data_IF_984192481960
#
_entry.id   IF_984192481960
#
_cell.length_a   1.000
_cell.length_b   1.000
_cell.length_c   1.000
_cell.angle_alpha   90.00
_cell.angle_beta   90.00
_cell.angle_gamma   90.00
#
_symmetry.space_group_name_H-M   'P 1'
#
loop_
_entity.id
_entity.type
_entity.pdbx_description
1 polymer ?
#
# COMPACT_ATOMS: atom_id res chain seq x y z
N UNK A 1 0.70 7.60 30.39
CA UNK A 1 -0.22 6.68 28.77
C UNK A 1 0.86 6.60 28.02
N UNK A 2 1.93 5.70 27.52
CA UNK A 2 3.38 6.01 26.74
C UNK A 2 2.43 5.46 25.30
N UNK A 3 2.23 6.13 24.80
CA UNK A 3 1.68 6.22 22.94
C UNK A 3 2.95 4.87 21.97
N UNK A 4 2.76 3.77 22.95
CA UNK A 4 3.47 2.52 21.84
C UNK A 4 3.05 2.97 20.17
N UNK A 5 4.11 3.90 19.70
CA UNK A 5 4.34 3.90 18.22
C UNK A 5 4.07 2.54 17.56
N UNK A 6 3.49 2.95 17.25
CA UNK A 6 2.97 2.07 16.02
C UNK A 6 4.04 1.59 14.66
N UNK A 7 4.79 0.59 14.70
CA UNK A 7 5.80 0.25 13.49
C UNK A 7 5.94 -0.82 13.00
N UNK A 8 5.83 -0.65 11.43
CA UNK A 8 5.77 -2.02 10.63
C UNK A 8 6.56 -2.82 10.90
N UNK A 9 5.95 -3.99 11.34
CA UNK A 9 6.41 -5.57 12.11
C UNK A 9 6.47 -6.45 10.87
N UNK A 10 5.69 -6.15 9.40
CA UNK A 10 6.63 -7.24 8.32
C UNK A 10 5.83 -7.01 7.42
N UNK A 11 6.43 -7.00 6.09
CA UNK A 11 5.97 -6.69 4.80
C UNK A 11 5.77 -8.14 3.82
N UNK A 12 4.24 -7.99 3.13
CA UNK A 12 4.02 -8.99 2.64
C UNK A 12 4.54 -8.78 0.31
N UNK A 13 4.88 -9.23 -0.27
CA UNK A 13 5.09 -8.50 -1.31
C UNK A 13 5.22 -9.81 -2.81
N UNK A 14 4.13 -10.14 -3.47
CA UNK A 14 4.39 -10.77 -4.72
C UNK A 14 3.86 -9.84 -6.16
N UNK A 15 4.06 -10.72 -7.42
CA UNK A 15 3.94 -9.75 -8.97
C UNK A 15 5.11 -9.28 -8.81
N UNK A 16 6.29 -9.70 -8.05
CA UNK A 16 7.07 -8.20 -7.90
C UNK A 16 8.14 -8.28 -8.76
N UNK A 17 9.15 -7.93 -9.97
CA UNK A 17 10.09 -8.47 -9.99
C UNK A 17 10.37 -9.77 -9.99
N UNK A 18 11.45 -10.02 -9.29
CA UNK A 18 12.17 -11.64 -9.21
C UNK A 18 11.11 -12.81 -7.95
N UNK A 19 10.42 -11.53 -7.33
CA UNK A 19 9.15 -12.34 -6.69
C UNK A 19 7.61 -12.71 -7.28
N UNK A 20 7.77 -13.56 -7.78
CA UNK A 20 6.35 -14.59 -8.70
C UNK A 20 5.53 -14.50 -7.68
N UNK A 21 5.78 -15.71 -6.42
CA UNK A 21 4.53 -16.33 -5.58
C UNK A 21 4.66 -15.10 -4.06
N UNK A 22 3.86 -14.66 -3.29
CA UNK A 22 3.68 -14.01 -2.01
C UNK A 22 5.20 -15.00 -1.33
N UNK A 23 5.71 -13.43 -0.99
CA UNK A 23 6.41 -13.48 0.09
C UNK A 23 6.78 -12.90 1.34
N UNK A 24 7.01 -13.37 2.59
CA UNK A 24 6.97 -12.48 3.67
C UNK A 24 8.17 -12.69 4.44
N UNK A 25 8.51 -11.19 4.77
CA UNK A 25 9.52 -11.08 6.00
C UNK A 25 8.74 -10.24 6.89
N UNK A 26 9.56 -10.76 8.47
CA UNK A 26 9.36 -10.34 9.68
C UNK A 26 10.20 -8.60 9.46
N UNK A 27 9.75 -7.87 10.21
CA UNK A 27 10.81 -6.69 10.66
C UNK A 27 10.74 -6.20 11.94
N UNK A 28 12.32 -6.72 11.93
CA UNK A 28 12.67 -6.26 13.55
C UNK A 28 13.37 -4.82 13.69
N UNK A 29 13.57 -4.04 15.01
CA UNK A 29 14.47 -3.34 14.52
C UNK A 29 16.13 -3.26 13.88
N UNK A 30 16.25 -4.49 13.90
CA UNK A 30 17.51 -4.57 13.32
C UNK A 30 17.14 -5.86 12.63
N UNK A 31 16.94 -5.26 11.22
CA UNK A 31 16.82 -6.91 9.99
C UNK A 31 17.49 -6.71 8.93
N UNK A 32 18.48 -7.40 8.86
CA UNK A 32 19.58 -7.82 7.56
C UNK A 32 18.97 -8.79 6.54
N UNK A 33 19.06 -8.13 5.57
CA UNK A 33 18.57 -8.70 4.22
C UNK A 33 19.86 -9.35 3.47
N UNK A 34 20.12 -10.97 3.79
CA UNK A 34 21.33 -11.77 3.20
C UNK A 34 20.92 -12.66 1.88
N UNK A 35 22.08 -12.70 1.52
CA UNK A 35 21.38 -13.37 -0.47
C UNK A 35 22.51 -13.41 -1.20
N UNK A 36 22.62 -14.11 -1.91
CA UNK A 36 23.16 -14.17 -3.19
C UNK A 36 22.47 -13.02 -4.35
N UNK A 37 23.31 -12.04 -5.48
CA UNK A 37 23.12 -11.20 -6.21
C UNK A 37 21.65 -11.46 -6.84
N UNK A 38 20.74 -11.02 -7.15
CA UNK A 38 19.65 -11.22 -7.89
C UNK A 38 18.55 -12.50 -6.85
N UNK A 39 18.61 -12.53 -6.03
CA UNK A 39 18.46 -13.25 -4.84
C UNK A 39 17.04 -12.68 -4.16
N UNK A 40 16.23 -11.31 -5.26
CA UNK A 40 15.21 -10.94 -4.30
C UNK A 40 15.10 -9.93 -3.56
N UNK A 41 16.61 -9.63 -2.43
CA UNK A 41 16.46 -8.44 -1.57
C UNK A 41 15.93 -6.99 -1.60
N UNK A 42 16.16 -6.44 -3.16
CA UNK A 42 16.28 -5.21 -3.31
C UNK A 42 14.95 -5.32 -3.71
N UNK A 43 14.17 -6.17 -4.12
CA UNK A 43 12.67 -6.77 -4.58
C UNK A 43 11.80 -6.72 -3.19
N UNK A 44 12.01 -6.95 -2.18
CA UNK A 44 11.27 -6.91 -0.73
C UNK A 44 11.30 -5.51 -0.51
N UNK A 45 12.11 -4.54 -0.55
CA UNK A 45 11.77 -2.97 -0.05
C UNK A 45 11.42 -2.05 -1.06
N UNK A 46 11.81 -2.42 -2.03
CA UNK A 46 11.48 -1.38 -3.47
C UNK A 46 9.86 -1.17 -3.31
N UNK A 47 9.00 -2.27 -3.51
CA UNK A 47 7.50 -1.32 -2.76
C UNK A 47 7.06 -0.81 -2.17
N UNK A 48 7.48 -0.90 -1.00
CA UNK A 48 7.54 -0.08 0.02
C UNK A 48 8.38 1.68 -0.40
N UNK A 49 9.61 1.60 -0.72
CA UNK A 49 10.04 2.89 -1.34
C UNK A 49 9.00 3.47 -2.44
N UNK A 50 8.47 2.85 -3.50
CA UNK A 50 7.83 3.01 -4.09
C UNK A 50 6.39 3.68 -3.38
N UNK A 51 5.69 3.36 -2.51
CA UNK A 51 4.81 4.22 -2.03
C UNK A 51 5.26 5.30 -1.03
N UNK A 52 6.91 5.48 -0.24
CA UNK A 52 6.73 6.15 -0.03
C UNK A 52 7.44 7.25 -0.53
N UNK A 53 7.69 7.11 -1.79
CA UNK A 53 7.51 8.19 -2.22
C UNK A 53 7.10 9.03 -3.15
N UNK A 54 5.63 8.06 -3.37
CA UNK A 54 4.58 8.55 -3.94
C UNK A 54 3.55 9.11 -2.70
N UNK A 55 3.40 8.93 -1.98
CA UNK A 55 2.76 9.44 -0.58
C UNK A 55 3.86 10.85 -0.18
N UNK A 56 5.12 10.95 -0.36
CA UNK A 56 6.29 12.14 -0.26
C UNK A 56 5.87 13.36 -1.23
N UNK A 57 5.16 12.52 -2.58
CA UNK A 57 5.18 13.53 -3.53
C UNK A 57 4.46 14.94 -3.89
N UNK A 58 5.22 16.16 -4.44
CA UNK A 58 4.30 17.49 -3.95
C UNK A 58 2.89 17.58 -4.78
N UNK A 59 3.05 16.92 -5.54
CA UNK A 59 1.73 16.92 -6.81
C UNK A 59 1.19 15.23 -6.47
N UNK A 60 -0.02 15.68 -7.44
CA UNK A 60 -0.65 14.37 -7.77
C UNK A 60 0.40 13.22 -8.57
N UNK A 61 1.03 12.11 -8.11
CA UNK A 61 1.58 11.46 -9.16
C UNK A 61 0.81 10.39 -9.82
N UNK A 62 -0.49 10.01 -9.44
CA UNK A 62 -1.27 9.28 -10.11
C UNK A 62 -0.90 8.52 -8.69
N UNK A 63 -1.45 6.74 -9.22
CA UNK A 63 -1.57 5.68 -8.05
C UNK A 63 0.25 5.09 -7.23
N UNK A 64 1.05 5.41 -8.44
CA UNK A 64 2.65 4.90 -8.03
C UNK A 64 3.44 6.04 -8.79
N UNK A 65 4.34 6.72 -8.40
CA UNK A 65 5.47 7.52 -8.93
C UNK A 65 6.20 6.61 -8.97
N UNK A 66 6.60 6.07 -10.15
CA UNK A 66 8.02 5.48 -10.53
C UNK A 66 9.02 5.46 -10.79
N UNK A 67 9.30 7.06 -10.79
CA UNK A 67 10.45 8.14 -10.98
C UNK A 67 10.78 8.60 -10.39
N UNK A 68 11.47 8.54 -9.02
CA UNK A 68 11.34 9.18 -7.63
C UNK A 68 12.70 9.39 -7.25
N UNK A 69 12.84 10.27 -5.98
CA UNK A 69 14.59 9.93 -5.06
C UNK A 69 15.03 8.27 -4.45
N UNK A 70 14.16 7.91 -4.36
CA UNK A 70 13.90 6.57 -3.37
C UNK A 70 14.75 5.66 -4.61
N UNK A 71 13.38 5.15 -5.45
CA UNK A 71 13.56 4.54 -6.98
C UNK A 71 13.11 4.69 -7.92
N UNK A 72 14.02 4.49 -8.78
CA UNK A 72 13.87 5.02 -10.18
C UNK A 72 13.49 3.77 -11.51
N UNK A 73 12.33 3.64 -12.06
CA UNK A 73 11.98 2.65 -12.87
C UNK A 73 11.54 3.88 -13.98
N UNK A 74 11.54 3.76 -15.33
CA UNK A 74 11.27 3.93 -16.47
C UNK A 74 9.97 3.86 -17.20
N UNK A 75 9.90 2.14 -17.07
CA UNK A 75 8.55 1.76 -17.42
C UNK A 75 7.80 0.75 -16.68
N UNK A 76 6.86 0.76 -16.29
CA UNK A 76 5.99 -0.29 -15.40
C UNK A 76 6.00 -2.04 -15.07
N UNK A 77 6.51 -2.54 -16.43
CA UNK A 77 6.70 -3.74 -16.72
C UNK A 77 8.37 -4.49 -16.14
N UNK A 78 9.02 -3.46 -15.73
CA UNK A 78 10.21 -3.35 -14.87
C UNK A 78 9.85 -3.64 -13.30
N UNK A 79 8.93 -3.73 -12.99
CA UNK A 79 8.01 -3.81 -11.48
C UNK A 79 7.45 -5.14 -11.76
N UNK A 80 7.29 -5.66 -12.66
CA UNK A 80 6.32 -6.93 -12.47
C UNK A 80 7.22 -8.21 -12.50
N UNK A 81 6.80 -9.33 -12.05
CA UNK A 81 7.39 -10.98 -12.18
C UNK A 81 6.70 -11.35 -13.56
N UNK A 82 7.79 -12.13 -14.00
CA UNK A 82 7.38 -13.12 -15.27
C UNK A 82 6.15 -14.10 -14.74
N UNK A 83 4.73 -13.49 -15.81
CA UNK A 83 3.49 -14.47 -15.25
C UNK A 83 2.66 -13.55 -14.20
N UNK A 84 2.48 -12.21 -13.86
CA UNK A 84 1.92 -11.66 -12.97
C UNK A 84 1.10 -11.25 -13.45
N UNK A 85 0.27 -11.60 -14.72
CA UNK A 85 -1.40 -10.90 -14.98
C UNK A 85 -0.89 -9.47 -14.89
N UNK A 86 -0.17 -8.89 -15.34
CA UNK A 86 0.08 -7.07 -15.21
C UNK A 86 -0.28 -6.36 -13.46
N UNK A 87 -0.24 -7.62 -12.59
CA UNK A 87 -0.07 -7.20 -11.27
C UNK A 87 0.53 -7.15 -10.47
N UNK A 88 0.69 -6.68 -9.45
CA UNK A 88 1.90 -7.02 -8.20
C UNK A 88 0.93 -6.61 -6.81
N UNK A 89 1.10 -7.20 -5.88
CA UNK A 89 0.34 -6.79 -4.18
C UNK A 89 1.67 -6.77 -3.05
N UNK A 90 1.26 -5.71 -2.63
CA UNK A 90 2.20 -5.37 -0.87
C UNK A 90 1.29 -5.42 0.27
N UNK A 91 1.69 -6.10 1.05
CA UNK A 91 1.10 -5.64 2.52
C UNK A 91 2.41 -5.45 3.26
N UNK A 92 1.77 -4.47 4.07
CA UNK A 92 1.99 -3.93 5.17
C UNK A 92 1.51 -4.32 6.61
N UNK A 93 2.44 -4.79 7.66
CA UNK A 93 2.10 -5.55 9.01
C UNK A 93 2.80 -4.48 9.70
N UNK A 94 1.45 -3.85 11.26
CA UNK A 94 1.65 -2.80 11.98
C UNK A 94 2.17 -4.03 13.14
N UNK A 95 2.93 -2.82 14.03
CA UNK A 95 2.93 -4.53 15.47
C UNK A 95 1.86 -3.96 16.70
N UNK A 96 0.76 -3.55 16.39
CA UNK A 96 -0.62 -3.79 17.40
C UNK A 96 -1.34 -4.75 16.45
N UNK A 97 -0.75 -5.27 15.28
CA UNK A 97 -1.26 -6.55 14.38
C UNK A 97 -2.34 -5.89 13.32
N UNK A 98 -2.50 -4.68 13.25
CA UNK A 98 -3.25 -4.08 11.86
C UNK A 98 -1.89 -4.10 10.66
N UNK A 99 -3.48 -4.31 9.44
CA UNK A 99 -2.20 -4.43 8.14
C UNK A 99 -2.98 -3.67 6.73
N UNK A 100 -2.50 -3.09 6.29
CA UNK A 100 -2.97 -2.83 4.74
C UNK A 100 -2.14 -3.63 3.38
N UNK A 101 -3.39 -3.81 2.79
CA UNK A 101 -2.74 -5.10 1.51
C UNK A 101 -2.98 -3.70 0.55
N UNK A 102 -2.35 -3.88 -0.37
CA UNK A 102 -2.26 -2.84 -1.75
C UNK A 102 -2.24 -3.67 -2.73
N UNK A 103 -2.90 -3.75 -4.17
CA UNK A 103 -2.57 -4.42 -5.25
C UNK A 103 -3.27 -3.46 -5.85
N UNK A 104 -1.82 -3.22 -6.95
CA UNK A 104 -1.32 -2.71 -8.17
C UNK A 104 -1.81 -3.47 -9.85
N UNK A 105 -2.53 -2.91 -10.28
CA UNK A 105 -2.89 -3.09 -12.15
C UNK A 105 -1.84 -2.23 -12.87
N UNK A 106 -1.32 -2.99 -13.42
CA UNK A 106 -0.42 -2.10 -14.39
C UNK A 106 -1.86 -1.68 -15.82
N UNK A 107 -1.49 -0.47 -16.08
CA UNK A 107 -2.38 0.15 -17.23
C UNK A 107 -1.21 1.28 -18.36
N UNK A 108 -2.01 1.63 -19.13
CA UNK A 108 -1.30 2.64 -20.37
C UNK A 108 -0.23 3.59 -19.76
N UNK A 109 -1.03 4.25 -18.43
CA UNK A 109 -0.01 5.21 -17.82
C UNK A 109 0.81 4.35 -16.87
N UNK A 110 0.96 3.68 -16.86
CA UNK A 110 1.85 3.03 -15.22
C UNK A 110 0.92 2.22 -14.57
N UNK A 111 0.97 2.28 -13.08
CA UNK A 111 0.13 1.59 -12.46
C UNK A 111 -1.13 2.15 -11.83
N UNK A 112 -2.93 1.74 -11.83
CA UNK A 112 -4.12 1.80 -11.28
C UNK A 112 -3.88 1.02 -9.63
N UNK A 113 -4.39 1.39 -8.60
CA UNK A 113 -4.57 0.76 -7.18
C UNK A 113 -6.15 -0.11 -7.96
N UNK A 114 -5.70 -1.17 -7.79
CA UNK A 114 -6.78 -2.32 -7.86
C UNK A 114 -7.87 -2.17 -7.09
N UNK A 115 -7.06 -2.68 -5.84
CA UNK A 115 -7.87 -2.81 -4.22
C UNK A 115 -6.74 -2.06 -3.36
N UNK A 116 -7.57 -2.16 -2.21
CA UNK A 116 -7.28 -1.61 -0.64
C UNK A 116 -7.97 -2.45 0.14
N UNK A 117 -7.02 -3.15 0.71
CA UNK A 117 -7.91 -4.08 2.14
C UNK A 117 -7.07 -4.15 3.12
N UNK A 118 -7.90 -3.38 4.08
CA UNK A 118 -7.40 -2.95 5.36
C UNK A 118 -8.05 -4.49 6.77
N UNK A 119 -7.29 -4.32 7.60
CA UNK A 119 -7.48 -5.62 8.96
C UNK A 119 -7.26 -4.91 10.06
N UNK A 120 -7.89 -4.76 10.88
CA UNK A 120 -8.16 -3.70 12.17
C UNK A 120 -8.19 -4.86 13.11
N UNK A 121 -7.09 -4.51 13.77
CA UNK A 121 -7.05 -5.29 15.35
C UNK A 121 -7.23 -4.38 16.50
N UNK A 122 -7.96 -4.70 17.49
CA UNK A 122 -7.95 -6.31 17.71
C UNK A 122 -9.54 -6.31 17.26
N UNK A 123 -10.20 -5.77 16.70
CA UNK A 123 -11.70 -6.26 16.46
C UNK A 123 -11.76 -7.36 15.17
N UNK A 124 -10.34 -8.03 14.73
CA UNK A 124 -10.98 -8.70 14.15
C UNK A 124 -11.47 -8.58 12.74
N UNK A 125 -11.90 -7.43 12.35
CA UNK A 125 -12.50 -6.64 10.90
C UNK A 125 -11.58 -6.38 9.92
N UNK A 126 -11.81 -7.49 8.63
CA UNK A 126 -11.00 -7.01 7.50
C UNK A 126 -11.98 -6.59 6.30
N UNK A 127 -12.00 -5.60 5.66
CA UNK A 127 -12.45 -4.91 4.79
C UNK A 127 -12.16 -4.49 3.08
N UNK A 128 -12.03 -4.46 2.18
CA UNK A 128 -11.70 -4.18 1.13
C UNK A 128 -12.18 -3.01 0.29
N UNK A 129 -11.55 -2.05 -0.09
CA UNK A 129 -12.28 -0.55 -0.95
C UNK A 129 -12.07 -0.96 -2.13
N UNK A 130 -12.25 -0.48 -3.16
CA UNK A 130 -11.77 -0.73 -4.88
C UNK A 130 -11.65 0.81 -5.13
N UNK A 131 -11.86 1.54 -6.50
CA UNK A 131 -11.58 2.41 -6.71
C UNK A 131 -12.74 3.16 -7.15
N UNK A 132 -13.47 1.86 -7.63
CA UNK A 132 -15.14 2.04 -8.18
C UNK A 132 -16.16 2.05 -7.18
N UNK A 133 -16.17 1.62 -6.06
CA UNK A 133 -16.85 2.18 -5.02
C UNK A 133 -17.54 3.32 -4.94
N UNK A 134 -19.25 3.24 -4.61
CA UNK A 134 -19.45 5.05 -4.48
C UNK A 134 -19.36 5.35 -2.92
N UNK A 135 -19.40 6.47 -2.35
CA UNK A 135 -19.39 6.80 -1.18
C UNK A 135 -20.09 5.87 -0.32
N UNK A 136 -21.71 5.48 -0.88
CA UNK A 136 -22.37 4.38 -0.11
C UNK A 136 -21.95 3.62 0.55
N UNK A 137 -21.37 2.71 -0.71
CA UNK A 137 -20.43 0.84 -0.80
C UNK A 137 -19.82 1.23 0.27
N UNK A 138 -19.13 2.32 0.53
CA UNK A 138 -17.24 2.73 1.15
C UNK A 138 -18.31 2.64 2.70
N UNK A 139 -19.34 3.60 2.78
CA UNK A 139 -19.71 3.50 4.14
C UNK A 139 -20.72 2.28 4.50
N UNK A 140 -21.15 1.44 3.91
CA UNK A 140 -21.76 0.03 4.22
C UNK A 140 -20.33 -0.68 5.24
N UNK A 141 -19.83 -0.64 4.12
CA UNK A 141 -18.72 -1.79 4.69
C UNK A 141 -17.69 -1.44 5.27
N UNK A 142 -17.66 0.04 6.05
CA UNK A 142 -16.56 0.51 6.93
C UNK A 142 -17.44 -0.47 8.75
N UNK A 143 -16.31 -0.57 9.24
CA UNK A 143 -16.35 -0.35 10.89
C UNK A 143 -17.26 0.74 11.62
N UNK A 144 -18.12 0.47 12.23
CA UNK A 144 -18.99 1.44 13.43
C UNK A 144 -17.67 2.67 14.05
N UNK A 145 -16.58 2.30 14.27
CA UNK A 145 -15.17 3.01 15.06
C UNK A 145 -14.96 3.83 13.76
N UNK A 146 -14.57 3.49 12.52
CA UNK A 146 -14.57 4.43 11.25
C UNK A 146 -15.44 5.34 10.91
N UNK A 147 -16.59 4.68 10.73
CA UNK A 147 -17.70 5.57 10.48
C UNK A 147 -17.96 6.72 11.45
N UNK A 148 -17.49 6.61 12.95
CA UNK A 148 -17.59 7.70 13.41
C UNK A 148 -16.89 9.06 13.11
N UNK A 149 -15.46 8.47 12.81
CA UNK A 149 -14.34 9.37 12.58
C UNK A 149 -14.23 10.21 11.01
N UNK A 150 -15.09 9.41 9.97
CA UNK A 150 -15.80 9.92 9.06
C UNK A 150 -16.50 11.22 8.95
N UNK A 151 -17.52 11.11 10.13
CA UNK A 151 -18.29 11.97 10.08
C UNK A 151 -17.54 14.09 10.58
N UNK A 152 -16.50 13.69 10.89
CA UNK A 152 -15.08 14.75 11.69
C UNK A 152 -14.67 15.05 10.27
N UNK A 153 -14.80 14.61 9.24
CA UNK A 153 -14.25 14.99 7.79
C UNK A 153 -14.38 15.50 7.28
N UNK A 154 -15.88 14.82 6.81
CA UNK A 154 -16.43 15.55 5.60
C UNK A 154 -17.23 17.04 5.51
N UNK A 155 -17.00 17.70 6.47
CA UNK A 155 -17.38 19.19 7.24
C UNK A 155 -16.68 20.23 6.31
N UNK A 156 -15.55 19.34 5.08
CA UNK A 156 -15.19 20.38 3.56
C UNK A 156 -15.88 19.66 2.74
N UNK A 157 -16.66 20.68 2.03
CA UNK A 157 -17.47 20.52 1.15
C UNK A 157 -16.40 20.52 -0.51
N UNK A 158 -15.77 19.43 -0.40
CA UNK A 158 -14.92 19.38 -1.81
C UNK A 158 -15.52 18.25 -2.48
N UNK A 159 -15.88 18.18 -3.72
CA UNK A 159 -15.80 16.56 -4.21
C UNK A 159 -13.61 16.06 -4.55
N UNK A 160 -13.22 15.98 -3.40
CA UNK A 160 -11.64 15.55 -3.53
C UNK A 160 -11.80 14.32 -3.95
N UNK A 161 -11.68 13.28 -4.46
CA UNK A 161 -11.18 11.95 -4.75
C UNK A 161 -10.66 11.58 -3.50
N UNK A 162 -11.47 10.12 -3.35
CA UNK A 162 -11.43 9.42 -2.35
C UNK A 162 -9.88 9.12 -1.53
N UNK A 163 -8.74 9.74 -2.08
CA UNK A 163 -7.53 9.67 -2.01
C UNK A 163 -6.66 10.74 -1.67
N UNK A 164 -7.26 11.89 -1.08
CA UNK A 164 -6.89 13.38 -0.90
C UNK A 164 -6.88 13.57 0.82
N UNK A 165 -5.49 12.97 0.79
CA UNK A 165 -4.77 13.08 2.43
C UNK A 165 -4.50 14.34 2.32
N UNK A 166 -5.49 15.28 2.62
CA UNK A 166 -4.71 16.28 2.97
C UNK A 166 -3.74 16.55 3.88
N UNK A 167 -2.71 17.10 3.45
CA UNK A 167 -1.89 17.39 4.80
C UNK A 167 -1.73 19.20 5.54
N UNK A 168 -1.78 18.82 7.08
CA UNK A 168 -1.76 20.20 7.27
C UNK A 168 -0.44 20.62 7.84
#
# INVERSE_FOLDING_TARGET
>A
MDKSINRISGIRVRGFKSISSEQHIAIQPLTILAGANSSGKSSMMQPLLLLKQTLEAAGDPGALLLNGENVKFTRAEQLLAKGSNDEFGMQIELSDGQSLGLVFQKDDRGFDLKEMTYNISPEGVSFTVVPSMSHDDIMSILPKSLKALHKVVTKDKSPASVWTVRRK
#
